data_IF_666766922135
#
_entry.id   IF_666766922135
#
_cell.length_a   1.000
_cell.length_b   1.000
_cell.length_c   1.000
_cell.angle_alpha   90.00
_cell.angle_beta   90.00
_cell.angle_gamma   90.00
#
_symmetry.space_group_name_H-M   'P 1'
#
loop_
_entity.id
_entity.type
_entity.pdbx_description
1 polymer ?
#
# COMPACT_ATOMS: atom_id res chain seq x y z
N UNK A 1 -21.90 10.01 1.44
CA UNK A 1 -20.99 10.67 0.89
C UNK A 1 -19.47 9.66 1.40
N UNK A 2 -19.40 8.45 1.81
CA UNK A 2 -18.32 8.05 1.84
C UNK A 2 -17.89 7.01 0.74
N UNK A 3 -19.19 6.94 -0.29
CA UNK A 3 -19.02 5.85 -1.78
C UNK A 3 -17.94 6.83 -2.29
N UNK A 4 -18.02 8.45 -2.33
CA UNK A 4 -17.30 9.48 -3.00
C UNK A 4 -15.60 9.14 -2.94
N UNK A 5 -15.11 9.08 -1.70
CA UNK A 5 -14.22 8.72 -0.85
C UNK A 5 -13.34 7.23 -1.06
N UNK A 6 -14.17 6.54 -1.47
CA UNK A 6 -13.86 5.34 -1.72
C UNK A 6 -13.55 5.48 -3.21
N UNK A 7 -14.70 5.61 -4.21
CA UNK A 7 -14.27 5.96 -5.53
C UNK A 7 -12.95 6.64 -5.55
N UNK A 8 -12.26 7.91 -5.32
CA UNK A 8 -11.63 8.77 -5.12
C UNK A 8 -10.66 7.55 -4.52
N UNK A 9 -10.19 6.94 -3.61
CA UNK A 9 -9.05 6.08 -3.35
C UNK A 9 -8.97 5.21 -4.25
N UNK A 10 -10.16 4.63 -5.04
CA UNK A 10 -10.01 3.31 -6.09
C UNK A 10 -9.82 4.15 -7.53
N UNK A 11 -9.90 5.25 -7.50
CA UNK A 11 -9.40 6.29 -8.64
C UNK A 11 -7.95 6.49 -8.87
N UNK A 12 -8.04 7.39 -7.63
CA UNK A 12 -6.64 6.92 -7.16
C UNK A 12 -4.98 6.30 -7.55
N UNK A 13 -5.73 4.79 -7.11
CA UNK A 13 -4.85 4.23 -7.38
C UNK A 13 -5.02 2.97 -8.90
N UNK A 14 -5.96 3.29 -9.37
CA UNK A 14 -5.87 3.05 -10.94
C UNK A 14 -5.91 4.08 -11.95
N UNK A 15 -5.57 5.38 -11.87
CA UNK A 15 -4.89 6.46 -12.47
C UNK A 15 -3.70 6.86 -11.99
N UNK A 16 -2.65 5.93 -11.35
CA UNK A 16 -1.26 6.28 -10.67
C UNK A 16 -0.45 5.51 -11.81
N UNK A 17 -1.06 4.27 -12.79
CA UNK A 17 -0.38 3.12 -13.09
C UNK A 17 -0.84 2.80 -14.84
N UNK A 18 -1.36 4.08 -15.63
CA UNK A 18 -1.94 3.83 -16.98
C UNK A 18 -1.17 4.52 -17.93
N UNK A 19 0.07 4.20 -18.44
CA UNK A 19 0.62 5.03 -19.67
C UNK A 19 -0.65 5.22 -20.65
N UNK A 20 -1.20 6.18 -20.75
CA UNK A 20 -2.49 6.59 -21.72
C UNK A 20 -1.78 7.38 -22.73
N UNK A 21 -2.26 6.40 -23.83
CA UNK A 21 -1.84 6.79 -25.27
C UNK A 21 -2.69 7.75 -25.15
N UNK A 22 -2.55 9.41 -25.57
CA UNK A 22 -3.36 9.89 -25.83
C UNK A 22 -2.95 10.43 -26.96
N UNK A 23 -3.97 10.48 -28.59
CA UNK A 23 -3.49 11.25 -29.56
C UNK A 23 -2.17 10.87 -30.22
N UNK A 24 -1.93 9.62 -30.46
CA UNK A 24 -0.42 9.31 -31.22
C UNK A 24 0.88 10.14 -30.72
N UNK A 25 0.73 10.65 -30.15
CA UNK A 25 2.56 10.99 -29.86
C UNK A 25 2.73 10.22 -28.07
N UNK A 26 4.01 9.65 -28.43
CA UNK A 26 4.73 9.13 -27.90
C UNK A 26 5.65 10.05 -26.25
N UNK A 27 5.22 10.66 -25.21
CA UNK A 27 5.60 11.27 -24.69
C UNK A 27 6.68 11.02 -23.76
N UNK A 28 7.86 9.71 -23.94
CA UNK A 28 8.44 8.71 -23.20
C UNK A 28 9.67 9.50 -21.94
N UNK A 29 9.81 10.64 -22.57
CA UNK A 29 10.96 11.56 -21.86
C UNK A 29 10.77 12.52 -20.37
N UNK A 30 9.13 13.25 -20.36
CA UNK A 30 8.53 13.61 -19.29
C UNK A 30 7.94 12.70 -18.38
N UNK A 31 7.79 11.83 -18.92
CA UNK A 31 6.95 10.73 -17.84
C UNK A 31 7.92 10.17 -17.16
N UNK A 32 8.78 9.98 -17.43
CA UNK A 32 10.43 8.91 -16.65
C UNK A 32 10.78 9.85 -15.24
N UNK A 33 10.85 11.17 -15.42
CA UNK A 33 10.40 12.19 -14.27
C UNK A 33 9.52 11.98 -13.49
N UNK A 34 8.77 12.61 -13.74
CA UNK A 34 7.60 12.16 -13.15
C UNK A 34 6.86 11.23 -12.38
N UNK A 35 7.42 9.56 -13.09
CA UNK A 35 7.14 8.19 -12.62
C UNK A 35 8.35 8.07 -10.88
N UNK A 36 9.43 8.76 -11.51
CA UNK A 36 10.46 9.11 -10.50
C UNK A 36 10.31 9.89 -9.05
N UNK A 37 9.78 11.19 -9.43
CA UNK A 37 9.23 11.76 -8.08
C UNK A 37 8.26 11.08 -7.79
N UNK A 38 7.28 10.69 -8.41
CA UNK A 38 6.24 9.81 -7.65
C UNK A 38 6.62 8.80 -7.08
N UNK A 39 7.32 7.88 -7.15
CA UNK A 39 8.39 6.76 -6.97
C UNK A 39 9.22 7.43 -5.72
N UNK A 40 9.32 8.20 -5.26
CA UNK A 40 9.78 8.95 -3.90
C UNK A 40 8.87 9.57 -3.15
N UNK A 41 7.93 9.85 -3.55
CA UNK A 41 6.44 11.06 -2.87
C UNK A 41 5.68 9.27 -2.24
N UNK A 42 5.62 8.36 -3.17
CA UNK A 42 5.06 7.15 -2.74
C UNK A 42 6.05 6.07 -1.89
N UNK A 43 7.25 6.46 -2.02
CA UNK A 43 8.55 5.83 -0.34
C UNK A 43 7.84 5.52 0.60
N UNK A 44 7.63 6.77 0.97
CA UNK A 44 7.39 7.01 2.87
C UNK A 44 6.04 6.18 2.53
N UNK A 45 5.04 6.87 2.02
CA UNK A 45 3.42 5.93 2.51
C UNK A 45 3.38 4.85 2.59
N UNK A 46 4.17 3.73 1.15
CA UNK A 46 4.52 2.84 1.16
C UNK A 46 4.67 1.54 2.29
N UNK A 47 6.18 2.74 2.94
CA UNK A 47 6.43 1.57 4.29
C UNK A 47 5.64 1.77 5.30
N UNK A 48 5.22 3.14 5.49
CA UNK A 48 4.06 3.27 6.78
C UNK A 48 2.98 2.23 6.48
N UNK A 49 2.39 2.30 5.35
CA UNK A 49 0.96 1.29 4.88
C UNK A 49 1.68 -0.56 5.86
N UNK A 50 2.42 -0.29 5.42
CA UNK A 50 2.90 -2.05 5.63
C UNK A 50 3.33 -2.28 6.78
N UNK A 51 3.99 -0.98 7.74
CA UNK A 51 4.38 -1.37 9.03
C UNK A 51 3.29 -1.19 10.00
N UNK A 52 1.93 -0.76 9.15
CA UNK A 52 0.65 -0.53 10.21
C UNK A 52 0.02 -1.54 9.65
N UNK A 53 0.36 -2.80 8.75
CA UNK A 53 -0.44 -3.73 8.07
C UNK A 53 -0.01 -4.50 9.24
N UNK A 54 1.42 -4.43 8.88
CA UNK A 54 2.23 -5.81 9.80
C UNK A 54 1.87 -5.54 11.51
N UNK A 55 1.60 -4.38 11.92
CA UNK A 55 1.25 -4.08 13.45
C UNK A 55 -0.50 -4.33 13.52
N UNK A 56 -0.91 -4.08 12.62
CA UNK A 56 -2.20 -4.29 13.33
C UNK A 56 -2.86 -5.95 12.95
N UNK A 57 -2.11 -6.61 12.21
CA UNK A 57 -2.25 -8.05 11.84
C UNK A 57 -1.63 -8.59 12.38
N UNK A 58 -0.54 -8.19 13.46
CA UNK A 58 0.42 -8.89 14.57
C UNK A 58 1.22 -10.07 14.12
N UNK A 59 2.18 -10.66 14.45
CA UNK A 59 2.89 -11.76 13.89
C UNK A 59 3.60 -11.79 12.48
N UNK A 60 3.97 -10.40 12.23
CA UNK A 60 4.72 -10.07 10.62
C UNK A 60 5.63 -9.64 11.42
N UNK A 61 7.33 -10.29 10.70
CA UNK A 61 8.66 -9.95 10.90
C UNK A 61 8.71 -9.01 10.38
N UNK A 62 9.50 -7.82 10.76
CA UNK A 62 10.04 -7.08 9.58
C UNK A 62 11.06 -7.27 8.90
N UNK A 63 11.69 -8.35 9.31
CA UNK A 63 12.84 -8.99 8.43
C UNK A 63 12.34 -9.84 7.23
N UNK A 64 11.05 -10.43 7.56
CA UNK A 64 10.73 -11.24 6.51
C UNK A 64 9.88 -10.69 5.28
N UNK A 65 9.09 -9.20 6.11
CA UNK A 65 8.47 -8.44 5.52
C UNK A 65 9.25 -8.02 4.17
N UNK A 66 10.59 -6.85 4.60
CA UNK A 66 11.39 -6.33 4.34
C UNK A 66 12.43 -7.17 2.59
N UNK A 67 12.02 -9.26 3.07
CA UNK A 67 12.84 -9.85 2.21
C UNK A 67 11.57 -10.26 1.26
N UNK A 68 10.47 -10.09 1.44
CA UNK A 68 9.25 -10.41 0.38
C UNK A 68 9.06 -9.31 -0.46
N UNK A 69 8.95 -7.95 0.35
CA UNK A 69 8.75 -6.82 -0.52
C UNK A 69 9.71 -6.36 -1.50
N UNK A 70 11.10 -6.89 -1.51
CA UNK A 70 12.15 -6.80 -2.50
C UNK A 70 11.76 -7.89 -3.70
N UNK A 71 11.10 -8.46 -3.62
CA UNK A 71 10.72 -9.53 -4.39
C UNK A 71 9.53 -9.50 -6.19
N UNK A 72 9.24 -7.78 -5.82
CA UNK A 72 8.41 -7.11 -6.56
C UNK A 72 9.36 -6.29 -7.71
N UNK A 73 9.28 -6.08 -8.36
CA UNK A 73 9.78 -4.78 -9.37
C UNK A 73 9.41 -3.93 -9.27
N UNK A 74 8.39 -3.18 -8.32
CA UNK A 74 8.22 -1.83 -7.81
C UNK A 74 8.75 -1.85 -6.45
N UNK A 75 9.86 -1.19 -6.09
CA UNK A 75 10.01 -0.93 -4.53
C UNK A 75 9.39 -0.53 -4.05
N UNK A 76 7.90 0.07 -4.22
CA UNK A 76 6.68 0.47 -3.70
C UNK A 76 5.53 -0.30 -3.11
N UNK A 77 4.72 -0.49 -4.21
CA UNK A 77 3.61 -1.34 -3.99
C UNK A 77 4.22 -3.13 -3.77
N UNK A 78 5.73 -3.62 -3.73
CA UNK A 78 6.05 -4.57 -2.50
C UNK A 78 6.16 -4.83 -1.99
N UNK A 79 5.81 -3.73 -0.70
CA UNK A 79 5.61 -3.33 0.59
C UNK A 79 4.20 -3.38 1.02
N UNK A 80 3.73 -2.83 0.73
CA UNK A 80 1.58 -3.27 1.37
C UNK A 80 1.54 -4.71 0.83
N UNK A 81 1.68 -5.20 -0.24
CA UNK A 81 1.58 -6.10 -0.99
C UNK A 81 2.23 -7.68 -0.35
N UNK A 82 3.89 -7.92 0.41
CA UNK A 82 4.51 -8.18 1.10
C UNK A 82 3.18 -8.72 2.41
N UNK A 83 3.75 -7.64 3.21
CA UNK A 83 2.34 -6.93 4.35
C UNK A 83 1.33 -8.24 4.25
N UNK A 84 0.52 -7.64 3.58
CA UNK A 84 -0.99 -8.60 2.67
C UNK A 84 -0.59 -9.80 2.84
N UNK A 85 0.54 -10.43 2.54
CA UNK A 85 0.46 -11.65 2.02
C UNK A 85 1.06 -12.78 3.45
N UNK A 86 1.70 -12.11 4.14
CA UNK A 86 2.04 -12.47 5.11
C UNK A 86 1.30 -11.90 6.37
N UNK A 87 0.51 -11.23 6.03
CA UNK A 87 -0.98 -11.55 7.00
C UNK A 87 -1.69 -11.87 6.75
N UNK A 88 -2.18 -12.48 6.00
CA UNK A 88 -3.31 -13.33 5.33
C UNK A 88 -2.62 -14.66 5.91
N UNK A 89 -1.78 -15.17 6.01
CA UNK A 89 -0.83 -16.11 5.40
C UNK A 89 -1.04 -17.00 4.21
N UNK A 90 -1.45 -15.78 2.84
CA UNK A 90 -1.83 -16.54 1.78
C UNK A 90 -0.51 -16.23 0.40
N UNK A 91 -0.30 -17.14 -0.72
CA UNK A 91 0.85 -16.65 -1.25
C UNK A 91 0.35 -15.85 -2.58
N UNK A 92 0.48 -14.66 -2.92
CA UNK A 92 0.65 -13.92 -3.99
C UNK A 92 1.24 -13.47 -4.94
N UNK A 93 1.07 -14.12 -6.15
CA UNK A 93 1.79 -14.41 -7.37
C UNK A 93 1.33 -13.96 -8.69
N UNK A 94 2.41 -13.12 -9.57
CA UNK A 94 2.25 -12.54 -11.21
C UNK A 94 2.59 -13.64 -11.85
N UNK A 95 2.27 -14.41 -12.71
CA UNK A 95 2.85 -14.85 -13.61
C UNK A 95 4.15 -14.59 -14.27
N UNK A 96 5.46 -14.83 -13.84
CA UNK A 96 6.67 -14.35 -14.18
C UNK A 96 7.11 -13.06 -14.01
N UNK A 97 6.72 -12.75 -13.14
CA UNK A 97 7.16 -11.56 -12.39
C UNK A 97 7.58 -11.21 -10.58
N UNK A 98 6.65 -12.19 -9.95
CA UNK A 98 7.05 -12.20 -8.57
C UNK A 98 5.95 -13.07 -8.10
N UNK A 99 6.39 -14.06 -6.75
CA UNK A 99 5.51 -14.51 -6.17
C UNK A 99 6.29 -14.55 -4.44
N UNK A 100 5.16 -13.92 -3.78
CA UNK A 100 5.24 -13.56 -2.40
C UNK A 100 4.48 -14.27 -1.52
N UNK A 101 5.11 -14.74 -0.28
CA UNK A 101 4.69 -15.29 0.75
C UNK A 101 5.12 -17.05 -0.27
N UNK A 102 6.13 -17.05 -0.28
CA UNK A 102 5.91 -18.75 -1.31
C UNK A 102 5.72 -20.03 -0.51
N UNK A 103 5.53 -19.93 0.67
CA UNK A 103 4.81 -21.30 2.06
C UNK A 103 3.48 -20.94 2.30
N UNK A 104 3.23 -19.49 1.71
CA UNK A 104 1.43 -19.06 1.91
C UNK A 104 0.55 -20.44 1.24
N UNK A 105 -0.60 -20.24 2.27
CA UNK A 105 -1.84 -20.94 0.72
C UNK A 105 -2.42 -20.23 -0.03
N UNK A 106 -2.47 -21.20 -0.63
CA UNK A 106 -3.78 -20.01 -1.94
C UNK A 106 -4.78 -19.40 -1.35
N UNK A 107 -4.84 -18.38 -1.89
CA UNK A 107 -6.13 -16.89 -1.84
C UNK A 107 -7.33 -18.29 -1.95
N UNK A 108 -8.42 -17.40 -1.18
CA UNK A 108 -9.58 -17.95 -0.79
C UNK A 108 -10.38 -16.55 -1.35
N UNK A 109 -11.77 -16.64 -1.44
CA UNK A 109 -13.21 -15.35 -1.45
C UNK A 109 -12.89 -15.35 0.36
N UNK A 110 -12.83 -15.52 1.43
CA UNK A 110 -12.83 -15.00 2.51
C UNK A 110 -11.71 -14.14 3.16
N UNK A 111 -10.63 -14.43 2.20
CA UNK A 111 -9.11 -13.59 2.18
C UNK A 111 -9.81 -12.16 2.29
N UNK A 112 -10.87 -11.79 1.13
CA UNK A 112 -10.89 -10.70 0.44
C UNK A 112 -11.47 -9.58 1.43
N UNK A 113 -12.56 -10.64 2.34
CA UNK A 113 -13.01 -9.85 3.57
C UNK A 113 -12.06 -9.69 4.71
N UNK A 114 -11.16 -10.71 4.95
CA UNK A 114 -10.22 -10.67 5.96
C UNK A 114 -9.16 -9.35 5.65
N UNK A 115 -8.97 -9.16 4.39
CA UNK A 115 -8.02 -7.76 3.65
C UNK A 115 -9.15 -6.70 3.99
N UNK A 116 -10.12 -6.68 3.65
CA UNK A 116 -10.88 -5.02 4.21
C UNK A 116 -10.97 -4.74 5.31
N UNK A 117 -10.91 -6.18 6.45
CA UNK A 117 -11.10 -5.82 7.76
C UNK A 117 -10.07 -5.42 8.08
N UNK A 118 -8.84 -5.27 7.72
CA UNK A 118 -7.01 -5.10 8.12
C UNK A 118 -7.19 -3.83 7.97
N UNK A 119 -7.78 -3.81 6.45
CA UNK A 119 -6.98 -2.09 5.84
C UNK A 119 -7.89 -1.65 6.42
N UNK A 120 -9.40 -1.58 6.80
CA UNK A 120 -10.21 -0.74 8.06
C UNK A 120 -9.76 -0.10 9.00
N UNK A 121 -8.95 -1.42 9.86
CA UNK A 121 -8.45 -0.90 11.19
C UNK A 121 -7.43 -0.22 10.77
N UNK A 122 -6.27 -0.66 10.14
CA UNK A 122 -5.53 0.42 9.32
C UNK A 122 -5.88 2.04 9.59
N UNK A 123 -7.22 2.22 8.47
CA UNK A 123 -7.63 3.37 8.12
C UNK A 123 -7.68 4.05 9.79
N UNK A 124 -8.52 3.64 10.27
CA UNK A 124 -9.51 3.89 11.60
C UNK A 124 -8.11 4.29 12.51
N UNK A 125 -6.72 3.58 12.60
CA UNK A 125 -5.18 4.06 13.60
C UNK A 125 -4.98 5.04 13.01
N UNK A 126 -4.59 5.35 11.58
CA UNK A 126 -4.27 6.39 11.03
C UNK A 126 -4.73 7.76 11.15
N UNK A 127 -6.61 7.83 11.04
CA UNK A 127 -7.37 8.70 11.24
C UNK A 127 -7.22 9.22 13.00
N UNK A 128 -7.38 8.18 14.04
CA UNK A 128 -6.79 8.38 15.45
C UNK A 128 -5.69 8.87 15.59
N UNK A 129 -4.57 8.49 14.68
CA UNK A 129 -2.88 9.24 15.16
C UNK A 129 -2.77 10.61 14.27
N UNK A 130 -3.76 10.71 13.33
CA UNK A 130 -4.03 11.99 13.02
C UNK A 130 -4.51 13.39 13.48
N UNK A 131 -5.72 12.83 14.44
CA UNK A 131 -6.31 13.23 14.78
C UNK A 131 -5.67 13.93 16.65
N UNK A 132 -5.13 12.72 17.20
CA UNK A 132 -4.13 12.99 18.09
C UNK A 132 -3.25 13.97 18.00
N UNK A 133 -2.31 13.94 16.81
CA UNK A 133 -1.83 15.12 16.72
C UNK A 133 -1.98 16.37 16.32
N UNK A 134 -3.41 16.41 15.75
CA UNK A 134 -4.15 17.97 15.66
C UNK A 134 -4.02 18.46 17.09
N UNK A 135 -4.80 17.81 17.87
CA UNK A 135 -5.08 18.16 19.33
C UNK A 135 -3.74 18.55 19.91
N UNK A 136 -2.93 17.86 19.68
CA UNK A 136 -1.42 17.78 20.02
C UNK A 136 -0.56 19.12 20.17
N UNK A 137 -0.90 19.83 18.57
CA UNK A 137 -0.17 20.11 18.13
C UNK A 137 -1.46 21.57 18.28
N UNK A 138 -2.86 21.65 18.26
CA UNK A 138 -3.25 22.73 18.76
C UNK A 138 -2.97 23.45 20.22
N UNK A 139 -3.04 22.55 21.20
CA UNK A 139 -3.21 22.11 21.97
C UNK A 139 -1.76 22.52 23.01
N UNK A 140 -0.99 21.70 22.54
CA UNK A 140 0.67 21.83 22.84
C UNK A 140 1.28 22.76 22.56
N UNK A 141 0.94 24.00 21.52
CA UNK A 141 1.65 25.26 21.36
C UNK A 141 1.61 26.22 21.84
N UNK A 142 0.29 26.40 23.16
CA UNK A 142 0.38 26.80 24.18
C UNK A 142 0.85 26.66 25.64
N UNK A 143 1.54 26.14 25.60
CA UNK A 143 2.30 25.62 26.32
C UNK A 143 3.85 25.72 26.60
#
# INVERSE_FOLDING_TARGET
PGAALYRFANTADAMWGYPGMRGGRYWQWAGKWAARADDVLSWLPARLTALLLALVAGGVSLGQLAGEARKTPSPNSGWPMAAMALALGVQLSKAGVYQLHSTGRAPTPCDAAYAQNLVSKVALALVLIALTAIVFVVFGMDA
#
